data_IF_073471091520
#
_entry.id   IF_073471091520
#
_cell.length_a   1.000
_cell.length_b   1.000
_cell.length_c   1.000
_cell.angle_alpha   90.00
_cell.angle_beta   90.00
_cell.angle_gamma   90.00
#
_symmetry.space_group_name_H-M   'P 1'
#
loop_
_entity.id
_entity.type
_entity.pdbx_description
1 polymer ?
#
# COMPACT_ATOMS: atom_id res chain seq x y z
N UNK A 1 -11.35 0.42 -6.79
CA UNK A 1 -12.11 0.53 -5.35
C UNK A 1 -12.63 1.52 -4.77
N UNK A 2 -13.83 1.71 -4.94
CA UNK A 2 -14.93 2.72 -4.30
C UNK A 2 -14.74 3.88 -3.28
N UNK A 3 -15.13 4.64 -3.15
CA UNK A 3 -14.88 5.27 -2.13
C UNK A 3 -16.86 5.57 -1.38
N UNK A 4 -16.66 5.39 0.07
CA UNK A 4 -18.37 5.46 0.19
C UNK A 4 -18.42 6.65 1.12
N UNK A 5 -19.59 7.34 0.87
CA UNK A 5 -19.47 8.37 1.94
C UNK A 5 -20.91 8.43 2.60
N UNK A 6 -20.86 8.52 3.45
CA UNK A 6 -22.42 8.13 5.12
C UNK A 6 -22.51 9.18 5.66
N UNK A 7 -23.49 9.28 6.53
CA UNK A 7 -23.70 10.31 7.61
C UNK A 7 -25.00 10.50 7.81
N UNK A 8 -25.12 11.34 9.22
CA UNK A 8 -26.90 11.50 9.43
C UNK A 8 -27.08 12.73 8.19
N UNK A 9 -28.33 12.82 7.91
CA UNK A 9 -29.00 13.73 7.10
C UNK A 9 -28.52 15.12 7.67
N UNK A 10 -28.01 15.83 6.71
CA UNK A 10 -27.91 17.36 7.20
C UNK A 10 -26.42 17.25 6.95
N UNK A 11 -25.58 16.08 6.64
CA UNK A 11 -23.99 16.40 6.69
C UNK A 11 -23.17 16.60 5.78
N UNK A 12 -23.69 17.03 4.44
CA UNK A 12 -23.81 17.52 3.41
C UNK A 12 -22.96 16.22 2.50
N UNK A 13 -23.32 14.82 2.51
CA UNK A 13 -23.41 13.53 1.59
C UNK A 13 -23.12 14.06 0.34
N UNK A 14 -24.09 14.09 -0.11
CA UNK A 14 -24.71 14.45 -1.88
C UNK A 14 -23.52 15.28 -2.20
N UNK A 15 -23.47 16.43 -1.61
CA UNK A 15 -22.35 17.80 -2.01
C UNK A 15 -21.24 17.53 -2.01
N UNK A 16 -20.43 16.77 -0.76
CA UNK A 16 -19.25 16.68 -0.80
C UNK A 16 -19.42 15.40 -1.64
N UNK A 17 -19.61 14.12 -1.62
CA UNK A 17 -19.38 13.48 -3.06
C UNK A 17 -19.36 14.01 -4.24
N UNK A 18 -19.98 14.78 -4.80
CA UNK A 18 -19.80 14.73 -6.09
C UNK A 18 -18.48 16.05 -5.89
N UNK A 19 -18.21 16.88 -5.01
CA UNK A 19 -16.47 17.49 -5.15
C UNK A 19 -15.06 16.06 -5.22
N UNK A 20 -15.52 15.37 -4.28
CA UNK A 20 -14.42 14.75 -4.04
C UNK A 20 -14.70 13.87 -5.31
N UNK A 21 -15.41 13.02 -5.86
CA UNK A 21 -15.43 12.77 -7.54
C UNK A 21 -14.68 13.89 -8.32
N UNK A 22 -14.90 15.51 -8.20
CA UNK A 22 -14.53 15.55 -9.53
C UNK A 22 -12.97 15.72 -8.89
N UNK A 23 -12.47 16.15 -7.18
CA UNK A 23 -11.22 16.16 -7.48
C UNK A 23 -10.58 14.56 -7.48
N UNK A 24 -10.84 13.62 -7.48
CA UNK A 24 -10.77 12.22 -7.87
C UNK A 24 -10.53 12.22 -9.52
N UNK A 25 -11.48 12.58 -10.57
CA UNK A 25 -11.60 12.12 -11.60
C UNK A 25 -12.79 11.32 -12.25
N UNK A 26 -13.73 10.69 -10.77
CA UNK A 26 -14.34 9.46 -10.69
C UNK A 26 -15.69 9.75 -10.91
N UNK A 27 -16.48 8.72 -11.51
CA UNK A 27 -18.31 9.18 -11.35
C UNK A 27 -18.76 9.16 -10.17
N UNK A 28 -19.70 9.72 -10.01
CA UNK A 28 -20.15 10.31 -8.64
C UNK A 28 -21.59 9.48 -8.70
N UNK A 29 -22.58 8.77 -7.59
CA UNK A 29 -23.85 8.18 -7.85
C UNK A 29 -24.38 8.44 -6.11
N UNK A 30 -25.19 8.90 -6.12
CA UNK A 30 -25.95 9.31 -5.12
C UNK A 30 -27.41 8.30 -5.16
N UNK A 31 -27.51 7.14 -4.02
CA UNK A 31 -28.55 6.06 -3.95
C UNK A 31 -29.79 6.58 -3.83
N UNK A 32 -29.66 7.55 -3.27
CA UNK A 32 -31.36 8.31 -3.17
C UNK A 32 -31.67 8.78 -4.65
N UNK A 33 -31.03 9.18 -5.29
CA UNK A 33 -31.12 9.87 -6.50
C UNK A 33 -31.48 8.42 -7.68
N UNK A 34 -30.50 7.70 -6.97
CA UNK A 34 -30.95 6.05 -8.09
C UNK A 34 -32.48 5.70 -7.89
N UNK A 35 -32.63 5.48 -6.24
CA UNK A 35 -33.72 4.51 -5.64
C UNK A 35 -34.94 6.01 -6.58
N UNK A 36 -35.13 6.91 -5.99
CA UNK A 36 -36.01 7.80 -7.00
C UNK A 36 -36.66 7.83 -8.29
N UNK A 37 -35.79 7.34 -8.91
CA UNK A 37 -35.78 7.59 -10.37
C UNK A 37 -36.07 5.94 -10.91
N UNK A 38 -35.85 4.91 -9.99
CA UNK A 38 -35.79 3.54 -10.05
C UNK A 38 -37.37 4.01 -9.53
N UNK A 39 -38.35 4.22 -9.20
CA UNK A 39 -39.39 4.30 -8.35
C UNK A 39 -40.56 5.06 -8.77
N UNK A 40 -39.55 6.25 -9.75
CA UNK A 40 -39.92 7.24 -10.52
C UNK A 40 -40.85 8.47 -9.62
N UNK A 41 -40.15 8.61 -8.13
CA UNK A 41 -41.23 9.08 -7.30
C UNK A 41 -39.85 9.62 -6.13
N UNK A 42 -40.23 10.56 -5.38
CA UNK A 42 -38.98 10.98 -4.50
C UNK A 42 -39.03 9.77 -3.27
N UNK A 43 -37.68 9.71 -2.68
CA UNK A 43 -37.86 9.09 -1.43
C UNK A 43 -38.74 8.79 -0.61
N UNK A 44 -39.03 10.08 -0.08
CA UNK A 44 -40.23 10.70 1.34
C UNK A 44 -41.57 10.13 0.61
N UNK A 45 -42.06 9.93 -0.85
CA UNK A 45 -42.99 9.59 -0.76
C UNK A 45 -42.86 7.75 -0.88
N UNK A 46 -41.89 7.08 -1.39
CA UNK A 46 -41.16 6.14 -1.50
C UNK A 46 -41.70 5.01 0.10
N UNK A 47 -41.23 6.13 0.98
CA UNK A 47 -41.20 5.71 2.51
C UNK A 47 -43.00 5.67 2.97
N UNK A 48 -43.82 6.85 2.34
CA UNK A 48 -44.72 6.75 2.81
C UNK A 48 -46.07 5.70 2.56
N UNK A 49 -45.53 5.43 1.26
CA UNK A 49 -46.67 4.83 -0.04
C UNK A 49 -46.19 2.86 0.29
N UNK A 50 -44.81 2.59 0.45
CA UNK A 50 -44.57 1.10 0.70
C UNK A 50 -43.96 1.11 1.81
N UNK A 51 -43.87 1.79 2.47
CA UNK A 51 -42.90 1.39 4.06
C UNK A 51 -41.47 1.46 3.98
N UNK A 52 -40.87 1.73 5.31
CA UNK A 52 -40.01 1.47 5.53
C UNK A 52 -38.83 0.52 5.32
N UNK A 53 -39.44 -0.79 5.50
CA UNK A 53 -38.81 -2.33 5.01
C UNK A 53 -38.62 -2.34 3.67
N UNK A 54 -39.31 -2.00 2.76
CA UNK A 54 -39.06 -2.22 1.34
C UNK A 54 -37.95 -1.68 0.73
N UNK A 55 -38.41 -0.14 1.20
CA UNK A 55 -36.98 1.09 1.15
C UNK A 55 -35.59 0.72 1.85
N UNK A 56 -35.31 -0.50 2.46
CA UNK A 56 -34.20 -0.99 3.23
C UNK A 56 -33.68 -2.08 2.11
N UNK A 57 -34.93 -2.60 1.57
CA UNK A 57 -34.88 -3.99 0.77
C UNK A 57 -33.92 -2.93 -0.52
N UNK A 58 -34.30 -1.93 -0.78
CA UNK A 58 -34.04 -1.17 -2.25
C UNK A 58 -32.78 -1.16 -2.07
N UNK A 59 -32.45 -0.44 -0.55
CA UNK A 59 -31.13 -0.14 -0.30
C UNK A 59 -30.12 -1.12 -0.50
N UNK A 60 -30.32 -1.95 0.16
CA UNK A 60 -29.75 -3.40 0.08
C UNK A 60 -29.23 -4.16 -1.20
N UNK A 61 -30.38 -4.13 -2.45
CA UNK A 61 -30.12 -4.42 -3.77
C UNK A 61 -29.06 -3.44 -4.27
N UNK A 62 -29.30 -2.04 -3.95
CA UNK A 62 -28.01 -0.76 -4.93
C UNK A 62 -26.86 -1.12 -4.10
N UNK A 63 -26.48 -1.78 -3.05
CA UNK A 63 -25.44 -1.82 -2.14
C UNK A 63 -24.60 -2.89 -2.65
N UNK A 64 -25.22 -3.82 -3.56
CA UNK A 64 -24.60 -5.39 -4.00
C UNK A 64 -24.29 -4.58 -5.15
N UNK A 65 -25.21 -4.42 -6.31
CA UNK A 65 -24.90 -3.23 -7.33
C UNK A 65 -23.78 -2.62 -7.53
N UNK A 66 -23.79 -1.06 -6.99
CA UNK A 66 -22.75 -0.95 -6.68
C UNK A 66 -21.96 -1.21 -6.23
N UNK A 67 -21.55 -2.01 -5.08
CA UNK A 67 -20.36 -2.79 -4.82
C UNK A 67 -19.58 -4.04 -5.58
N UNK A 68 -20.21 -3.94 -6.78
CA UNK A 68 -19.90 -5.08 -7.74
C UNK A 68 -18.83 -4.02 -8.97
N UNK A 69 -19.34 -2.87 -8.81
CA UNK A 69 -18.15 -1.87 -9.40
C UNK A 69 -17.38 -1.32 -8.83
N UNK A 70 -16.43 -0.44 -9.78
CA UNK A 70 -15.34 0.00 -9.07
C UNK A 70 -14.99 1.64 -9.70
N UNK A 71 -14.07 2.34 -8.51
CA UNK A 71 -13.75 3.67 -9.51
C UNK A 71 -15.00 4.76 -8.90
N UNK A 72 -16.20 4.30 -8.30
CA UNK A 72 -17.53 5.25 -8.04
C UNK A 72 -17.04 6.06 -6.75
N UNK A 73 -17.62 7.16 -6.42
CA UNK A 73 -18.23 7.99 -5.13
C UNK A 73 -19.07 7.93 -5.17
N UNK A 74 -19.57 7.07 -4.08
CA UNK A 74 -20.88 6.74 -3.55
C UNK A 74 -21.38 7.77 -2.34
N UNK A 75 -22.44 8.14 -2.57
CA UNK A 75 -23.20 9.05 -1.64
C UNK A 75 -24.03 7.94 -1.05
N UNK A 76 -24.51 7.40 0.04
CA UNK A 76 -25.62 6.59 0.83
C UNK A 76 -26.64 7.19 1.36
N UNK A 77 -27.91 6.43 1.51
CA UNK A 77 -28.61 7.34 1.98
C UNK A 77 -28.26 7.06 3.44
N UNK A 78 -28.81 7.76 4.46
CA UNK A 78 -28.57 8.16 6.31
C UNK A 78 -28.50 6.83 7.12
N UNK A 79 -29.72 5.83 6.76
CA UNK A 79 -29.74 4.62 7.21
C UNK A 79 -29.30 3.31 6.54
N UNK A 80 -28.64 3.78 5.22
CA UNK A 80 -28.52 2.25 4.82
C UNK A 80 -26.64 1.45 5.25
N UNK A 81 -26.09 2.85 5.83
CA UNK A 81 -24.98 1.60 6.41
C UNK A 81 -25.29 0.93 7.96
N UNK A 82 -26.87 1.39 8.50
CA UNK A 82 -27.15 0.89 9.32
C UNK A 82 -26.93 -0.74 9.50
N UNK A 83 -27.36 -1.22 8.46
CA UNK A 83 -27.26 -2.68 8.29
C UNK A 83 -25.93 -3.48 8.03
N UNK A 84 -25.37 -4.14 9.60
CA UNK A 84 -24.44 -5.02 8.67
C UNK A 84 -23.89 -5.68 7.57
N UNK A 85 -24.75 -5.93 7.08
CA UNK A 85 -25.01 -6.80 5.77
C UNK A 85 -24.38 -5.72 4.37
N UNK A 86 -25.31 -4.35 4.57
CA UNK A 86 -24.47 -3.15 3.35
C UNK A 86 -23.46 -2.59 4.21
N UNK A 87 -22.63 -2.86 5.44
CA UNK A 87 -21.34 -2.09 5.67
C UNK A 87 -20.40 -3.22 4.96
N UNK A 88 -20.29 -4.69 5.12
CA UNK A 88 -20.02 -6.09 5.00
C UNK A 88 -19.81 -6.24 3.18
N UNK A 89 -20.75 -5.60 2.53
CA UNK A 89 -21.03 -5.55 1.11
C UNK A 89 -19.91 -4.75 0.46
N UNK A 90 -20.42 -3.32 0.88
CA UNK A 90 -19.51 -2.28 0.48
C UNK A 90 -18.00 -2.08 0.63
N UNK A 91 -17.89 -2.81 2.21
CA UNK A 91 -16.57 -2.64 2.64
C UNK A 91 -15.65 -3.51 1.99
N UNK A 92 -16.31 -4.81 1.05
CA UNK A 92 -15.12 -5.49 0.35
C UNK A 92 -14.53 -4.94 -0.77
N UNK A 93 -14.97 -3.75 -1.22
CA UNK A 93 -14.59 -3.03 -2.35
C UNK A 93 -14.77 -1.78 -2.07
N UNK A 94 -15.04 -1.20 -1.21
CA UNK A 94 -14.83 0.51 -1.05
C UNK A 94 -14.84 0.99 0.55
N UNK A 95 -13.72 2.21 0.25
CA UNK A 95 -13.18 2.90 1.31
C UNK A 95 -14.81 3.53 1.72
N UNK A 96 -14.83 3.53 3.49
CA UNK A 96 -16.17 3.33 3.33
C UNK A 96 -15.76 4.87 4.65
N UNK A 97 -16.36 5.95 4.36
CA UNK A 97 -16.17 7.63 5.22
C UNK A 97 -17.18 7.89 6.21
N UNK A 98 -17.73 8.03 7.12
CA UNK A 98 -18.88 8.86 8.11
C UNK A 98 -18.66 10.22 7.80
N UNK A 99 -19.28 11.15 7.31
CA UNK A 99 -19.33 12.78 7.79
C UNK A 99 -20.59 12.45 9.04
N UNK A 100 -19.79 13.52 9.74
CA UNK A 100 -20.24 14.08 11.33
C UNK A 100 -20.66 15.38 11.43
N UNK A 101 -21.54 16.04 12.17
CA UNK A 101 -22.16 17.17 12.40
C UNK A 101 -22.87 17.27 13.88
N UNK A 102 -22.62 18.38 14.57
CA UNK A 102 -23.42 18.15 15.71
C UNK A 102 -25.08 18.87 15.49
N UNK A 103 -25.96 18.31 15.96
CA UNK A 103 -26.79 18.53 16.29
C UNK A 103 -27.21 19.64 15.99
N UNK A 104 -26.87 20.46 16.62
CA UNK A 104 -26.96 22.34 16.46
C UNK A 104 -26.41 22.80 14.53
N UNK A 105 -25.68 22.25 14.13
CA UNK A 105 -25.32 22.47 12.82
C UNK A 105 -26.03 21.59 11.71
N UNK A 106 -26.28 20.76 12.17
CA UNK A 106 -27.65 19.52 11.27
C UNK A 106 -28.76 20.47 11.11
N UNK A 107 -29.46 20.84 12.28
CA UNK A 107 -30.61 22.21 12.44
C UNK A 107 -30.70 23.30 12.05
N UNK A 108 -29.42 23.45 11.57
CA UNK A 108 -29.17 24.87 10.98
C UNK A 108 -29.18 25.01 9.65
N UNK A 109 -28.45 23.70 9.09
CA UNK A 109 -28.73 23.04 7.56
C UNK A 109 -30.31 22.39 6.88
N UNK A 110 -30.77 21.90 7.79
CA UNK A 110 -32.14 21.38 7.83
C UNK A 110 -33.44 21.93 8.38
N UNK A 111 -34.20 21.77 7.45
CA UNK A 111 -35.65 23.00 8.21
C UNK A 111 -36.38 21.88 8.38
N UNK A 112 -37.00 22.31 9.55
CA UNK A 112 -38.30 21.70 10.45
C UNK A 112 -38.78 20.36 9.43
N UNK A 113 -39.49 20.72 8.52
CA UNK A 113 -40.22 19.55 7.76
C UNK A 113 -39.43 18.42 7.52
N UNK A 114 -37.94 18.63 6.87
CA UNK A 114 -36.94 17.20 6.18
C UNK A 114 -36.97 16.12 7.45
N UNK A 115 -37.65 16.23 8.65
CA UNK A 115 -36.85 15.43 9.61
C UNK A 115 -38.73 14.41 9.28
N UNK A 116 -39.57 14.35 9.01
CA UNK A 116 -41.21 13.61 8.80
C UNK A 116 -41.17 12.42 8.63
N UNK A 117 -40.56 12.33 7.62
CA UNK A 117 -39.89 10.84 6.68
C UNK A 117 -39.62 9.70 7.99
N UNK A 118 -38.49 10.46 8.67
CA UNK A 118 -38.08 9.43 9.80
C UNK A 118 -38.52 9.03 11.32
N UNK A 119 -40.03 10.00 11.55
CA UNK A 119 -40.41 10.25 12.88
C UNK A 119 -41.47 9.35 13.18
N UNK A 120 -42.18 8.81 12.28
CA UNK A 120 -43.62 8.48 12.03
C UNK A 120 -44.43 9.61 12.66
N UNK A 121 -45.63 9.17 12.06
CA UNK A 121 -46.52 10.31 12.53
C UNK A 121 -47.31 10.73 14.20
N UNK A 122 -45.88 10.48 14.77
CA UNK A 122 -46.38 10.66 16.40
C UNK A 122 -45.98 11.74 17.03
N UNK A 123 -46.64 12.78 17.20
CA UNK A 123 -45.90 14.23 17.89
C UNK A 123 -44.80 13.81 18.91
N UNK A 124 -43.51 14.19 18.45
CA UNK A 124 -42.25 14.05 19.52
C UNK A 124 -42.22 15.51 19.90
N UNK A 125 -42.50 15.72 21.41
CA UNK A 125 -42.39 17.00 21.77
C UNK A 125 -40.98 17.45 22.47
N UNK A 126 -40.32 18.14 21.75
CA UNK A 126 -38.79 18.91 22.13
C UNK A 126 -38.84 20.00 20.78
N UNK A 127 -37.31 20.33 20.88
CA UNK A 127 -36.70 21.32 19.74
C UNK A 127 -36.38 20.10 19.35
N UNK A 128 -36.15 21.05 17.34
CA UNK A 128 -35.37 20.53 16.16
C UNK A 128 -33.95 19.56 16.97
N UNK A 129 -33.12 20.27 17.38
CA UNK A 129 -32.05 20.08 17.64
C UNK A 129 -32.23 18.43 18.78
N UNK A 130 -33.33 18.64 19.69
CA UNK A 130 -33.07 17.42 21.06
C UNK A 130 -33.60 16.19 20.06
N UNK A 131 -34.48 16.50 18.93
CA UNK A 131 -35.00 15.64 18.52
C UNK A 131 -33.88 14.85 17.17
N UNK A 132 -33.21 15.74 16.69
CA UNK A 132 -31.98 15.23 16.14
C UNK A 132 -30.64 14.62 17.22
N UNK A 133 -30.48 15.27 18.35
CA UNK A 133 -29.38 14.70 18.96
C UNK A 133 -29.83 13.18 19.73
N UNK A 134 -31.39 13.23 20.06
CA UNK A 134 -31.96 11.79 20.02
C UNK A 134 -32.14 10.72 18.91
N UNK A 135 -32.07 10.85 17.52
CA UNK A 135 -31.51 10.35 16.35
C UNK A 135 -30.19 9.80 16.49
N UNK A 136 -29.22 10.76 16.66
CA UNK A 136 -27.84 10.91 16.28
C UNK A 136 -27.08 9.54 17.13
N UNK A 137 -27.76 10.10 18.52
CA UNK A 137 -27.39 9.06 19.58
C UNK A 137 -27.75 7.31 19.50
N UNK A 138 -29.26 7.06 18.78
CA UNK A 138 -29.92 5.81 18.11
C UNK A 138 -28.64 5.24 17.20
N UNK A 139 -28.10 6.29 16.52
CA UNK A 139 -27.25 5.49 15.38
C UNK A 139 -26.14 5.64 15.73
N UNK A 140 -25.58 6.27 16.58
CA UNK A 140 -23.83 6.33 17.24
C UNK A 140 -23.34 4.79 17.18
N UNK A 141 -23.54 4.07 17.83
CA UNK A 141 -23.08 2.45 17.57
C UNK A 141 -22.96 2.04 16.40
N UNK A 142 -23.56 2.70 15.20
CA UNK A 142 -23.70 2.04 13.79
C UNK A 142 -22.65 2.62 12.91
N UNK A 143 -22.49 4.19 13.00
CA UNK A 143 -21.68 5.06 12.90
C UNK A 143 -20.10 5.15 13.24
N UNK A 144 -20.55 4.67 14.35
CA UNK A 144 -19.36 4.23 15.12
C UNK A 144 -17.98 2.74 14.40
N UNK A 145 -19.02 2.28 13.60
CA UNK A 145 -18.39 1.11 13.10
C UNK A 145 -17.87 1.41 11.23
N UNK A 146 -17.83 2.57 11.31
CA UNK A 146 -17.27 3.30 10.45
C UNK A 146 -16.46 3.48 10.28
N UNK A 147 -14.85 3.10 9.00
CA UNK A 147 -13.39 3.39 9.75
C UNK A 147 -12.99 4.63 9.69
N UNK A 148 -13.61 5.77 9.03
CA UNK A 148 -13.32 6.72 8.62
C UNK A 148 -14.30 7.90 9.09
N UNK A 149 -14.05 8.86 9.39
CA UNK A 149 -14.71 9.98 10.20
C UNK A 149 -14.34 11.64 10.17
N UNK A 150 -15.12 11.96 9.55
CA UNK A 150 -14.66 13.54 9.21
C UNK A 150 -16.18 14.31 9.41
N UNK A 151 -15.01 15.23 10.17
CA UNK A 151 -16.05 16.56 11.05
C UNK A 151 -16.65 17.34 10.12
N UNK A 152 -17.64 17.81 9.74
CA UNK A 152 -18.13 18.79 8.87
C UNK A 152 -18.76 20.45 9.37
N UNK A 153 -18.55 20.41 10.66
CA UNK A 153 -19.38 21.78 11.45
C UNK A 153 -17.90 22.55 10.93
N UNK A 154 -19.06 23.93 10.62
CA UNK A 154 -18.11 25.45 10.50
C UNK A 154 -17.11 24.93 9.23
N UNK A 155 -17.41 23.67 8.40
CA UNK A 155 -16.51 23.66 7.39
C UNK A 155 -17.09 23.93 6.16
N UNK A 156 -16.69 24.80 5.24
CA UNK A 156 -17.29 24.74 3.72
C UNK A 156 -17.46 23.06 2.87
N UNK A 157 -18.54 22.67 2.13
CA UNK A 157 -18.26 21.48 1.37
C UNK A 157 -16.51 21.10 0.75
N UNK A 158 -16.52 22.05 0.04
CA UNK A 158 -14.97 22.32 -0.48
C UNK A 158 -13.61 21.49 0.41
N UNK A 159 -13.93 22.38 1.87
CA UNK A 159 -12.61 21.89 3.11
C UNK A 159 -13.09 20.41 3.42
N UNK A 160 -14.49 19.82 3.82
CA UNK A 160 -14.50 18.46 3.77
C UNK A 160 -14.32 17.83 3.03
N UNK A 161 -14.81 17.75 1.55
CA UNK A 161 -14.61 17.11 0.53
C UNK A 161 -13.19 17.02 0.34
N UNK A 162 -11.51 18.02 0.91
CA UNK A 162 -10.40 17.51 0.88
C UNK A 162 -10.33 16.64 2.14
N UNK A 163 -10.60 16.94 3.71
CA UNK A 163 -10.40 15.75 3.84
C UNK A 163 -10.93 14.44 4.05
N UNK A 164 -11.99 14.33 3.20
CA UNK A 164 -12.46 13.32 2.54
C UNK A 164 -11.88 12.77 2.02
N UNK A 165 -10.79 13.34 1.23
CA UNK A 165 -9.73 12.70 -0.31
C UNK A 165 -8.89 12.11 0.74
N UNK A 166 -8.53 12.79 1.68
CA UNK A 166 -7.07 12.94 2.38
C UNK A 166 -7.60 11.86 3.31
N UNK A 167 -8.61 11.38 3.94
CA UNK A 167 -8.84 10.58 4.80
C UNK A 167 -8.66 9.44 3.51
N UNK A 168 -9.61 9.15 2.61
CA UNK A 168 -9.40 8.11 2.20
C UNK A 168 -8.36 8.00 0.95
N UNK A 169 -7.34 8.54 1.03
CA UNK A 169 -6.06 8.33 0.62
C UNK A 169 -5.08 7.72 1.59
N UNK A 170 -5.16 8.13 2.99
CA UNK A 170 -4.65 7.47 3.91
C UNK A 170 -5.13 6.11 4.73
N UNK A 171 -6.23 5.91 4.03
CA UNK A 171 -6.02 4.42 4.25
C UNK A 171 -5.17 3.56 3.57
N UNK A 172 -4.31 2.36 3.57
CA UNK A 172 -3.18 2.10 2.97
C UNK A 172 -4.01 1.33 1.55
N UNK A 173 -3.73 1.68 0.56
CA UNK A 173 -3.38 0.57 -0.25
C UNK A 173 -2.81 -0.89 -0.19
N UNK A 174 -3.00 -1.53 0.38
CA UNK A 174 -2.13 -3.07 0.84
C UNK A 174 -2.61 -3.72 -0.08
N UNK A 175 -1.55 -4.05 -1.32
CA UNK A 175 -1.80 -4.79 -2.51
C UNK A 175 -1.27 -6.33 -1.48
N UNK A 176 -0.01 -6.18 -0.34
CA UNK A 176 0.31 -7.33 0.36
C UNK A 176 0.32 -7.34 1.48
N UNK A 177 0.29 -7.77 2.24
CA UNK A 177 0.95 -7.97 3.88
C UNK A 177 1.23 -9.52 4.31
N UNK A 178 2.30 -9.35 4.62
CA UNK A 178 2.41 -10.59 5.14
C UNK A 178 4.08 -10.59 6.36
N UNK A 179 3.95 -11.69 7.22
CA UNK A 179 4.57 -11.84 8.34
C UNK A 179 5.71 -13.31 7.50
N UNK A 180 6.59 -13.01 7.58
CA UNK A 180 7.47 -13.98 6.89
C UNK A 180 8.45 -14.70 8.13
N UNK A 181 8.28 -15.44 8.42
CA UNK A 181 9.55 -16.70 8.67
C UNK A 181 11.02 -16.72 8.15
N UNK A 182 12.12 -16.37 8.91
CA UNK A 182 13.39 -16.44 7.81
C UNK A 182 14.11 -17.46 9.07
N UNK A 183 14.00 -18.28 9.50
CA UNK A 183 14.74 -19.04 10.46
C UNK A 183 13.83 -19.06 12.08
N UNK A 184 14.87 -18.87 12.78
CA UNK A 184 14.46 -17.74 14.06
C UNK A 184 13.91 -16.69 14.22
N UNK A 185 13.85 -15.29 13.04
CA UNK A 185 13.61 -14.31 12.91
C UNK A 185 12.33 -14.06 12.34
N UNK A 186 11.66 -13.23 12.46
CA UNK A 186 10.39 -13.09 11.74
C UNK A 186 10.40 -11.46 11.81
N UNK A 187 9.69 -11.19 10.18
CA UNK A 187 9.83 -9.84 9.86
C UNK A 187 8.43 -9.40 8.96
N UNK A 188 7.93 -8.47 9.08
CA UNK A 188 7.10 -8.06 7.51
C UNK A 188 7.19 -7.18 6.50
N UNK A 189 6.64 -7.99 5.84
CA UNK A 189 6.30 -7.13 4.17
C UNK A 189 5.20 -6.56 4.05
N UNK A 190 5.23 -5.41 3.79
CA UNK A 190 3.80 -4.26 3.18
C UNK A 190 4.31 -3.95 1.45
N UNK A 191 3.33 -4.66 1.31
CA UNK A 191 3.60 -3.39 -0.32
C UNK A 191 2.09 -2.97 -0.75
N UNK A 192 2.13 -2.10 -1.20
CA UNK A 192 1.05 -1.25 -1.27
C UNK A 192 1.47 0.26 -2.12
N UNK A 193 0.28 1.06 -2.26
CA UNK A 193 0.42 2.35 -3.04
C UNK A 193 0.12 3.42 -1.29
N UNK A 194 0.94 4.54 -1.10
CA UNK A 194 0.72 5.62 -0.18
C UNK A 194 1.31 4.97 0.94
N UNK A 195 2.26 3.72 1.19
CA UNK A 195 2.34 3.05 2.48
C UNK A 195 3.91 3.99 2.76
N UNK A 196 4.08 4.59 2.73
CA UNK A 196 5.35 5.69 2.61
C UNK A 196 5.00 6.53 4.20
N UNK A 197 3.68 6.87 4.06
CA UNK A 197 2.97 7.93 5.00
C UNK A 197 2.64 7.54 5.95
N UNK A 198 2.29 6.38 6.32
CA UNK A 198 2.22 5.69 7.65
C UNK A 198 3.16 4.83 8.26
N UNK A 199 5.13 5.29 7.33
CA UNK A 199 5.84 4.28 7.59
C UNK A 199 6.21 4.25 9.81
N UNK A 200 6.16 5.64 9.57
CA UNK A 200 6.23 6.20 11.22
C UNK A 200 5.53 5.33 12.26
N UNK A 201 3.92 4.90 12.11
CA UNK A 201 3.19 4.17 12.91
C UNK A 201 3.25 3.23 12.83
N UNK A 202 4.02 2.37 11.48
CA UNK A 202 4.01 1.02 11.55
C UNK A 202 5.34 0.82 12.33
N UNK A 203 6.51 1.52 12.20
CA UNK A 203 7.67 1.38 12.79
C UNK A 203 7.48 1.43 14.76
N UNK A 204 6.76 2.35 14.79
CA UNK A 204 6.26 2.54 16.35
C UNK A 204 5.34 1.05 17.17
N UNK A 205 4.76 0.76 16.24
CA UNK A 205 3.98 -0.82 16.35
C UNK A 205 5.50 -1.54 16.96
N UNK A 206 6.00 -1.62 15.89
CA UNK A 206 7.37 -2.58 15.96
C UNK A 206 8.59 -2.77 16.51
N UNK A 207 8.94 -1.10 16.94
CA UNK A 207 10.57 -0.88 17.56
C UNK A 207 9.48 -0.07 18.40
N UNK A 208 9.33 -0.10 19.50
CA UNK A 208 8.39 0.23 20.88
C UNK A 208 9.56 1.78 21.34
N UNK A 209 10.53 1.00 21.63
CA UNK A 209 11.62 1.63 22.31
C UNK A 209 12.80 2.45 20.98
N UNK A 210 12.43 2.27 20.34
CA UNK A 210 13.46 3.18 19.19
C UNK A 210 13.08 4.33 19.11
N UNK A 211 14.33 5.31 19.62
CA UNK A 211 13.48 7.34 19.66
C UNK A 211 14.53 7.70 18.13
N UNK A 212 15.47 7.07 17.32
CA UNK A 212 16.05 7.74 16.18
C UNK A 212 15.82 6.77 14.76
N UNK A 213 15.79 7.19 13.81
CA UNK A 213 16.04 6.44 12.39
C UNK A 213 17.07 7.17 11.75
N UNK A 214 17.89 6.89 11.10
CA UNK A 214 19.09 6.85 9.72
C UNK A 214 18.71 6.48 8.29
N UNK A 215 17.88 7.64 7.85
CA UNK A 215 17.57 6.80 6.46
C UNK A 215 18.49 7.23 5.40
N UNK A 216 18.89 5.90 4.92
CA UNK A 216 20.11 5.72 3.83
C UNK A 216 19.29 6.12 2.58
N UNK A 217 19.94 6.84 1.73
CA UNK A 217 19.74 7.04 -0.08
C UNK A 217 20.55 7.44 -1.04
N UNK A 218 20.37 8.06 -1.39
CA UNK A 218 21.22 8.49 -3.14
C UNK A 218 20.88 10.09 -3.54
N UNK A 219 21.48 10.32 -4.17
CA UNK A 219 21.32 11.80 -4.57
C UNK A 219 20.14 12.05 -5.51
N UNK A 220 19.66 10.52 -6.10
CA UNK A 220 18.14 10.55 -6.71
C UNK A 220 17.09 10.60 -5.93
N UNK A 221 17.20 9.68 -5.34
CA UNK A 221 15.97 8.95 -4.47
C UNK A 221 15.80 9.79 -3.25
N UNK A 222 16.93 10.23 -2.74
CA UNK A 222 16.27 11.32 -1.54
C UNK A 222 15.90 12.31 -1.40
N UNK A 223 15.92 12.89 -2.27
CA UNK A 223 15.32 14.25 -2.62
C UNK A 223 13.91 13.80 -2.97
N UNK A 224 13.31 12.95 -3.44
CA UNK A 224 12.20 12.41 -4.27
C UNK A 224 11.10 11.79 -2.68
N UNK A 225 11.72 11.10 -2.46
CA UNK A 225 10.49 10.41 -1.79
C UNK A 225 11.15 10.58 0.36
N UNK A 226 12.19 11.03 0.58
CA UNK A 226 12.64 10.84 2.03
C UNK A 226 11.84 12.41 2.78
N UNK A 227 11.11 13.66 2.35
CA UNK A 227 10.71 14.17 2.79
C UNK A 227 9.25 13.54 3.78
N UNK A 228 8.47 12.91 2.55
CA UNK A 228 7.56 12.11 3.14
C UNK A 228 7.79 11.16 4.34
N UNK A 229 8.49 10.30 4.02
CA UNK A 229 9.27 9.12 5.07
C UNK A 229 9.33 10.31 6.40
N UNK A 230 10.60 10.99 6.39
CA UNK A 230 10.76 11.99 7.17
C UNK A 230 9.62 12.89 7.96
N UNK A 231 8.59 13.19 7.31
CA UNK A 231 7.55 13.68 8.09
C UNK A 231 7.00 12.48 9.05
N UNK A 232 6.31 10.85 8.34
CA UNK A 232 5.82 10.13 9.11
C UNK A 232 6.45 9.45 10.37
N UNK A 233 7.49 9.20 9.92
CA UNK A 233 8.63 9.63 11.24
C UNK A 233 8.67 10.37 12.41
N UNK A 234 8.63 11.23 12.15
CA UNK A 234 8.61 12.71 13.05
C UNK A 234 7.23 12.54 13.82
N UNK A 235 6.27 12.46 12.99
CA UNK A 235 5.40 12.29 14.01
C UNK A 235 4.67 11.24 14.83
N UNK A 236 5.46 10.01 14.48
CA UNK A 236 5.64 8.99 15.34
C UNK A 236 6.66 8.90 16.39
N UNK A 237 7.18 10.47 16.66
CA UNK A 237 8.37 10.53 17.50
C UNK A 237 9.75 10.15 17.75
N UNK A 238 9.96 9.86 16.02
CA UNK A 238 11.42 9.30 15.74
C UNK A 238 12.37 10.71 15.81
N UNK A 239 13.38 10.67 16.08
CA UNK A 239 14.37 11.87 16.00
C UNK A 239 14.92 11.08 14.36
N UNK A 240 15.30 11.52 13.23
CA UNK A 240 15.75 11.30 11.86
C UNK A 240 16.72 12.14 11.38
N UNK A 241 17.78 11.54 10.41
CA UNK A 241 18.71 12.26 10.14
C UNK A 241 18.52 11.36 8.89
N UNK A 242 19.15 11.98 7.54
CA UNK A 242 18.83 11.51 6.22
C UNK A 242 21.04 11.82 5.75
N UNK A 243 21.25 10.15 4.91
CA UNK A 243 22.27 9.93 4.95
C UNK A 243 22.64 9.36 3.67
N UNK A 244 23.48 10.49 2.67
CA UNK A 244 23.37 10.04 1.52
C UNK A 244 24.45 9.39 0.89
N UNK A 245 24.68 8.18 0.14
CA UNK A 245 25.75 7.51 -0.24
C UNK A 245 25.58 7.36 -1.94
N UNK A 246 26.62 7.44 -2.81
CA UNK A 246 26.78 7.46 -4.19
C UNK A 246 25.94 5.98 -4.70
N UNK A 247 24.93 5.96 -5.50
CA UNK A 247 24.24 5.11 -6.33
C UNK A 247 24.54 4.71 -7.44
N UNK A 248 26.01 4.07 -7.79
CA UNK A 248 26.93 3.50 -8.45
C UNK A 248 27.72 2.31 -8.00
N UNK A 249 27.98 1.22 -8.54
CA UNK A 249 27.86 -0.42 -7.98
C UNK A 249 29.65 -0.01 -7.97
N UNK A 250 30.45 0.47 -8.55
CA UNK A 250 31.65 0.90 -8.52
C UNK A 250 31.84 1.63 -6.79
N UNK A 251 30.69 1.90 -5.76
CA UNK A 251 30.62 2.81 -4.67
C UNK A 251 30.08 1.23 -3.48
N UNK A 252 29.69 0.14 -3.78
CA UNK A 252 29.69 -0.83 -2.97
C UNK A 252 30.89 -1.23 -2.44
N UNK A 253 31.05 -0.63 -1.50
CA UNK A 253 32.76 -1.00 -0.88
C UNK A 253 32.56 -0.91 0.68
N UNK A 254 33.73 -1.75 1.13
CA UNK A 254 33.68 -1.25 2.78
C UNK A 254 34.02 0.19 2.90
N UNK A 255 34.72 0.88 2.05
CA UNK A 255 34.93 2.28 2.24
C UNK A 255 34.08 3.30 2.76
N UNK A 256 32.31 2.70 1.65
CA UNK A 256 31.51 3.61 1.60
C UNK A 256 30.20 3.11 3.15
N UNK A 257 30.95 1.55 3.19
CA UNK A 257 30.13 1.64 4.34
C UNK A 257 30.88 1.76 6.12
N UNK A 258 32.42 2.93 6.11
CA UNK A 258 32.69 3.30 6.82
C UNK A 258 32.31 4.06 6.68
N UNK A 259 32.46 5.09 5.89
CA UNK A 259 31.63 6.66 5.60
C UNK A 259 29.96 6.46 6.30
N UNK A 260 29.32 5.76 6.20
CA UNK A 260 28.32 5.69 6.86
C UNK A 260 28.15 5.66 8.26
N UNK A 261 29.16 4.89 8.91
CA UNK A 261 29.64 4.45 10.32
C UNK A 261 29.78 6.16 11.02
N UNK A 262 30.20 6.53 10.31
CA UNK A 262 31.06 8.04 10.54
C UNK A 262 29.66 9.13 10.54
N UNK A 263 28.59 8.67 9.59
CA UNK A 263 27.41 9.51 9.69
C UNK A 263 26.43 9.43 11.00
N UNK A 264 26.40 7.63 10.81
CA UNK A 264 25.68 6.93 12.31
C UNK A 264 25.79 7.56 13.53
N UNK A 265 27.18 7.73 13.33
CA UNK A 265 28.13 8.40 15.00
C UNK A 265 27.99 9.93 14.99
N UNK A 266 27.77 10.65 13.96
CA UNK A 266 27.25 12.45 13.86
C UNK A 266 25.78 12.51 14.50
N UNK A 267 24.90 11.35 13.56
CA UNK A 267 23.47 11.24 14.15
C UNK A 267 23.21 10.61 15.47
N UNK A 268 24.00 10.36 16.32
CA UNK A 268 24.38 9.41 17.67
C UNK A 268 22.83 8.52 17.68
N UNK A 269 23.07 7.87 16.50
CA UNK A 269 22.49 6.17 16.54
C UNK A 269 23.23 5.36 17.73
N UNK A 270 22.17 4.68 18.79
CA UNK A 270 22.03 3.78 19.39
C UNK A 270 21.84 2.54 19.00
N UNK A 271 21.94 1.32 20.16
CA UNK A 271 21.32 -0.14 19.50
C UNK A 271 20.15 -0.10 19.14
N UNK A 272 19.30 0.81 19.77
CA UNK A 272 17.86 0.75 19.42
C UNK A 272 17.35 1.33 17.87
N UNK A 273 18.28 2.39 17.96
CA UNK A 273 18.29 2.69 16.74
C UNK A 273 17.82 2.16 15.63
N UNK A 274 16.87 2.73 14.05
CA UNK A 274 16.90 2.25 12.54
C UNK A 274 17.56 2.91 11.95
N UNK A 275 18.42 1.75 10.65
CA UNK A 275 18.78 2.07 9.34
C UNK A 275 17.94 1.58 8.50
N UNK A 276 16.84 2.74 7.94
CA UNK A 276 15.96 2.91 6.77
C UNK A 276 16.66 2.84 5.39
N UNK A 277 16.64 1.81 4.75
CA UNK A 277 17.50 1.62 2.90
C UNK A 277 16.30 2.27 2.24
N UNK A 278 16.55 3.39 1.73
CA UNK A 278 15.47 3.97 0.82
C UNK A 278 16.35 4.46 -0.41
N UNK A 279 15.71 3.18 -1.44
CA UNK A 279 16.66 2.95 -2.60
C UNK A 279 16.32 1.67 -3.52
N UNK A 280 16.96 1.20 -4.28
CA UNK A 280 17.43 -0.06 -5.40
C UNK A 280 18.40 -0.84 -4.51
N UNK A 281 18.52 -1.98 -5.08
CA UNK A 281 19.10 -2.95 -4.53
C UNK A 281 20.12 -3.01 -3.71
N UNK A 282 21.31 -1.42 -4.31
CA UNK A 282 22.73 -1.62 -3.79
C UNK A 282 22.84 -0.54 -2.65
N UNK A 283 21.78 0.31 -2.50
CA UNK A 283 21.78 1.59 -1.55
C UNK A 283 21.07 0.14 0.14
N UNK A 284 20.03 -0.91 -0.48
CA UNK A 284 19.67 -1.69 0.08
C UNK A 284 20.70 -2.60 0.82
N UNK A 285 21.82 -3.33 0.05
CA UNK A 285 22.77 -3.84 0.56
C UNK A 285 23.70 -3.29 1.17
N UNK A 286 24.52 -2.26 0.89
CA UNK A 286 25.03 -1.20 1.46
C UNK A 286 25.02 -0.99 2.84
N UNK A 287 23.44 -0.16 2.75
CA UNK A 287 22.92 -0.10 4.10
C UNK A 287 22.58 -1.23 5.04
N UNK A 288 22.08 -2.00 4.32
CA UNK A 288 22.06 -3.62 5.21
C UNK A 288 22.45 -4.03 5.66
N UNK A 289 24.20 -4.26 4.99
CA UNK A 289 25.30 -4.57 6.28
C UNK A 289 25.83 -3.76 6.55
N UNK A 290 25.67 -2.24 6.77
CA UNK A 290 26.37 -1.27 7.64
C UNK A 290 25.15 -1.13 9.20
N UNK A 291 24.04 -1.70 8.92
CA UNK A 291 22.97 -2.04 10.16
C UNK A 291 23.22 -3.55 10.50
N UNK A 292 23.76 -4.37 9.72
CA UNK A 292 24.66 -5.71 10.54
C UNK A 292 25.49 -5.51 11.25
N UNK A 293 26.65 -4.47 11.13
CA UNK A 293 27.14 -5.01 11.74
C UNK A 293 28.05 -3.63 12.82
N UNK A 294 27.56 -1.98 12.31
CA UNK A 294 27.17 -1.00 13.27
C UNK A 294 27.17 -1.47 14.52
N UNK A 295 27.68 -0.71 15.99
CA UNK A 295 27.53 -1.10 16.80
C UNK A 295 26.93 -2.97 16.91
N UNK A 296 27.42 -3.95 16.74
CA UNK A 296 27.08 -5.22 16.19
C UNK A 296 25.67 -5.22 16.11
N UNK A 297 24.75 -4.99 15.32
CA UNK A 297 23.80 -4.83 14.85
C UNK A 297 22.84 -3.74 15.19
N UNK A 298 22.35 -3.14 14.73
CA UNK A 298 20.80 -2.22 14.42
C UNK A 298 19.85 -2.70 14.09
N UNK A 299 18.58 -2.24 14.33
CA UNK A 299 17.74 -1.93 13.51
C UNK A 299 17.61 -2.09 12.24
N UNK A 300 17.15 -2.80 11.27
CA UNK A 300 16.85 -2.29 9.86
C UNK A 300 15.65 -2.84 8.98
N UNK A 301 15.40 -1.47 8.08
CA UNK A 301 14.01 -1.23 7.27
C UNK A 301 14.50 -1.17 5.41
N UNK A 302 14.07 -1.85 4.95
CA UNK A 302 13.99 -1.49 3.53
C UNK A 302 12.58 -1.02 2.93
N UNK A 303 13.16 0.04 2.40
CA UNK A 303 12.37 0.89 1.15
C UNK A 303 12.56 0.74 0.36
N UNK A 304 12.24 -0.29 -0.78
CA UNK A 304 12.44 -0.47 -2.10
C UNK A 304 11.93 0.23 -2.83
N UNK A 305 12.40 1.26 -4.03
CA UNK A 305 12.50 1.84 -5.02
C UNK A 305 12.72 1.21 -6.18
N UNK A 306 12.65 0.03 -6.63
CA UNK A 306 12.85 -0.34 -7.98
C UNK A 306 12.43 -1.70 -8.04
N UNK A 307 11.42 -2.12 -8.84
CA UNK A 307 11.05 -3.52 -9.78
C UNK A 307 11.84 -4.47 -8.40
N UNK A 308 13.19 -4.23 -9.70
CA UNK A 308 14.32 -5.74 -9.14
C UNK A 308 14.37 -5.65 -7.05
N UNK A 309 14.29 -4.80 -6.98
CA UNK A 309 14.26 -4.61 -5.13
C UNK A 309 12.99 -4.70 -4.69
N UNK A 310 11.76 -4.33 -4.97
CA UNK A 310 10.76 -4.90 -4.49
C UNK A 310 10.33 -6.28 -4.31
N UNK A 311 10.71 -7.08 -5.63
CA UNK A 311 10.40 -8.18 -6.20
C UNK A 311 11.68 -9.42 -5.86
N UNK A 312 12.90 -8.56 -5.37
CA UNK A 312 14.18 -9.74 -5.31
C UNK A 312 14.74 -9.14 -4.09
N UNK A 313 15.61 -8.09 -4.49
CA UNK A 313 16.91 -7.58 -3.77
C UNK A 313 16.47 -7.41 -2.10
N UNK A 314 15.42 -6.78 -2.08
CA UNK A 314 15.04 -6.48 -0.54
C UNK A 314 14.83 -7.74 0.13
N UNK A 315 14.43 -8.84 -0.21
CA UNK A 315 13.99 -9.75 0.32
C UNK A 315 15.05 -10.65 0.66
N UNK A 316 14.97 -11.31 1.89
CA UNK A 316 15.82 -12.54 2.62
C UNK A 316 17.19 -12.48 2.50
N UNK A 317 17.20 -11.17 3.33
CA UNK A 317 17.86 -10.67 4.33
C UNK A 317 19.72 -10.92 3.95
N UNK A 318 19.94 -11.17 2.37
CA UNK A 318 21.44 -11.10 2.13
C UNK A 318 21.91 -9.36 1.72
N UNK A 319 23.18 -8.88 2.39
CA UNK A 319 23.42 -7.83 2.52
C UNK A 319 24.83 -7.82 2.17
N UNK A 320 25.36 -6.93 1.41
CA UNK A 320 26.90 -7.41 1.10
C UNK A 320 27.51 -6.15 0.49
N UNK A 321 29.06 -6.13 0.05
CA UNK A 321 29.48 -5.18 -0.52
C UNK A 321 30.72 -5.85 -1.05
N UNK A 322 31.03 -5.16 -2.31
CA UNK A 322 32.04 -5.70 -3.19
C UNK A 322 33.61 -5.65 -3.06
N UNK A 323 34.34 -6.53 -3.45
CA UNK A 323 35.67 -6.52 -3.12
C UNK A 323 36.53 -6.54 -4.53
N UNK A 324 37.48 -6.36 -4.53
CA UNK A 324 38.95 -5.77 -5.88
C UNK A 324 38.44 -7.18 -6.94
N UNK A 325 38.44 -8.18 -6.06
CA UNK A 325 38.18 -9.71 -6.91
C UNK A 325 36.70 -10.45 -7.26
N UNK A 326 35.93 -9.92 -6.83
CA UNK A 326 34.46 -10.06 -7.03
C UNK A 326 33.45 -9.71 -6.49
N UNK A 327 31.77 -9.55 -7.05
CA UNK A 327 30.88 -9.28 -6.44
C UNK A 327 30.43 -9.63 -5.27
N UNK A 328 29.86 -8.81 -4.25
CA UNK A 328 29.00 -9.79 -2.89
C UNK A 328 29.63 -10.37 -2.09
N UNK A 329 31.19 -10.11 -2.04
CA UNK A 329 31.81 -11.78 -1.58
C UNK A 329 31.90 -10.68 0.23
N UNK A 330 31.59 -10.06 0.24
CA UNK A 330 31.85 -9.64 1.90
C UNK A 330 30.51 -9.14 2.33
N UNK A 331 29.91 -9.94 3.61
CA UNK A 331 28.63 -9.74 3.09
C UNK A 331 27.95 -10.00 5.23
N UNK A 332 26.70 -10.00 5.30
CA UNK A 332 25.99 -10.51 6.38
C UNK A 332 24.54 -10.99 5.70
N UNK A 333 23.99 -12.06 6.79
CA UNK A 333 22.62 -12.03 6.78
C UNK A 333 21.93 -11.23 7.78
N UNK A 334 21.29 -10.65 7.63
CA UNK A 334 20.69 -9.09 8.18
C UNK A 334 18.94 -9.28 7.85
N UNK A 335 18.57 -9.78 8.90
CA UNK A 335 16.84 -9.78 8.35
C UNK A 335 16.49 -8.31 8.83
N UNK A 336 15.66 -7.85 7.85
CA UNK A 336 14.78 -6.18 8.43
C UNK A 336 14.05 -6.49 9.20
N UNK A 337 13.40 -5.49 10.18
CA UNK A 337 12.13 -5.67 10.78
C UNK A 337 10.82 -5.72 9.90
N UNK A 338 11.42 -5.22 8.83
CA UNK A 338 9.89 -4.88 7.92
C UNK A 338 10.88 -4.33 6.49
N UNK A 339 9.94 -4.65 5.60
CA UNK A 339 9.84 -4.26 4.25
C UNK A 339 8.96 -3.69 3.87
N UNK A 340 8.72 -2.15 3.09
CA UNK A 340 7.63 -1.52 2.82
C UNK A 340 8.12 -0.62 1.91
N UNK A 341 7.70 -1.31 1.06
CA UNK A 341 7.23 -1.14 -0.45
C UNK A 341 6.53 -0.45 -0.90
N UNK A 342 6.55 1.12 -1.20
CA UNK A 342 5.50 2.30 -1.93
C UNK A 342 5.55 1.73 -3.28
N UNK A 343 4.37 1.03 -4.29
CA UNK A 343 4.71 1.05 -5.70
C UNK A 343 4.40 2.55 -6.21
N UNK A 344 4.10 3.66 -5.76
CA UNK A 344 4.07 4.98 -6.62
C UNK A 344 5.36 4.85 -6.30
N UNK A 345 6.25 5.05 -5.91
CA UNK A 345 7.73 5.39 -6.08
C UNK A 345 8.13 4.50 -7.68
N UNK A 346 7.63 3.55 -8.36
CA UNK A 346 8.09 2.95 -9.26
C UNK A 346 7.58 3.70 -10.57
N UNK A 347 6.65 4.57 -10.44
CA UNK A 347 6.18 5.65 -11.48
C UNK A 347 7.70 6.57 -12.11
N UNK A 348 8.17 7.14 -11.11
CA UNK A 348 9.70 7.78 -11.47
C UNK A 348 10.72 7.17 -11.97
N UNK A 349 10.38 5.60 -12.01
CA UNK A 349 11.79 4.48 -12.57
C UNK A 349 12.34 4.83 -13.57
N UNK A 350 13.41 4.83 -14.54
CA UNK A 350 13.13 4.80 -16.12
C UNK A 350 12.73 3.51 -16.60
N UNK A 351 12.19 3.44 -17.87
CA UNK A 351 11.76 2.40 -18.42
C UNK A 351 12.71 1.22 -18.44
N UNK A 352 14.27 1.51 -18.85
CA UNK A 352 15.13 0.77 -18.50
C UNK A 352 15.20 -0.08 -17.03
N UNK A 353 15.19 0.52 -16.31
CA UNK A 353 15.28 -0.05 -14.96
C UNK A 353 13.60 -0.61 -14.64
N UNK A 354 12.94 -0.10 -14.77
CA UNK A 354 11.43 -0.82 -14.62
C UNK A 354 11.62 -2.60 -15.30
N UNK A 355 11.77 -2.30 -16.77
CA UNK A 355 12.27 -3.73 -17.36
C UNK A 355 13.04 -4.65 -16.97
N UNK A 356 14.34 -4.17 -16.02
CA UNK A 356 15.35 -4.88 -16.14
C UNK A 356 14.39 -5.72 -14.81
N UNK A 357 13.91 -4.93 -13.67
CA UNK A 357 12.90 -5.60 -12.57
C UNK A 357 12.29 -6.31 -12.77
N UNK A 358 11.36 -6.23 -14.12
CA UNK A 358 10.73 -7.57 -14.81
C UNK A 358 11.07 -8.73 -14.69
N UNK A 359 12.41 -8.76 -15.38
CA UNK A 359 12.94 -10.17 -16.01
C UNK A 359 12.72 -11.23 -14.43
N UNK A 360 13.17 -10.29 -13.07
CA UNK A 360 12.57 -11.73 -11.78
C UNK A 360 11.38 -11.77 -12.41
N UNK A 361 10.11 -11.23 -12.05
CA UNK A 361 8.65 -10.95 -12.22
C UNK A 361 8.69 -12.17 -13.27
N UNK A 362 9.23 -12.55 -13.96
CA UNK A 362 9.29 -13.24 -15.03
C UNK A 362 9.36 -14.74 -14.51
N UNK A 363 10.94 -14.53 -14.02
CA UNK A 363 11.47 -15.71 -13.20
C UNK A 363 10.67 -16.43 -12.35
N UNK A 364 10.25 -15.21 -11.68
CA UNK A 364 9.43 -16.21 -10.74
C UNK A 364 7.97 -16.98 -11.22
N UNK A 365 7.73 -15.85 -12.28
CA UNK A 365 6.25 -17.01 -12.64
C UNK A 365 6.89 -18.52 -13.63
N UNK A 366 7.97 -18.27 -14.13
CA UNK A 366 8.45 -19.64 -14.36
C UNK A 366 8.77 -20.72 -13.46
N UNK A 367 9.25 -20.19 -12.51
CA UNK A 367 9.54 -21.04 -10.80
C UNK A 367 8.95 -21.79 -10.33
N UNK A 368 7.79 -20.88 -9.71
CA UNK A 368 6.63 -21.24 -8.74
C UNK A 368 5.45 -20.46 -9.20
N UNK A 369 5.45 -20.08 -10.14
CA UNK A 369 4.15 -19.06 -10.24
C UNK A 369 3.42 -19.77 -11.70
N UNK A 370 2.83 -21.03 -12.28
CA UNK A 370 2.25 -20.53 -13.51
C UNK A 370 0.88 -19.67 -14.17
N UNK A 371 0.66 -19.29 -12.69
CA UNK A 371 -0.78 -17.80 -13.35
C UNK A 371 -0.22 -17.25 -13.27
N UNK A 372 1.14 -16.65 -13.15
CA UNK A 372 1.63 -15.26 -13.16
C UNK A 372 2.45 -15.39 -14.45
N UNK A 373 2.83 -16.60 -14.61
CA UNK A 373 3.46 -16.65 -15.88
C UNK A 373 2.52 -16.22 -17.43
N UNK A 374 1.59 -17.04 -17.08
CA UNK A 374 0.33 -16.94 -18.30
C UNK A 374 -0.28 -15.53 -18.27
N UNK A 375 -0.77 -14.91 -17.20
CA UNK A 375 -1.10 -13.63 -17.02
C UNK A 375 -0.48 -12.75 -17.60
N UNK A 376 1.13 -13.06 -17.51
CA UNK A 376 2.23 -12.14 -18.15
C UNK A 376 2.33 -12.19 -19.61
N UNK A 377 1.59 -13.43 -20.21
CA UNK A 377 1.97 -14.07 -21.53
C UNK A 377 0.47 -13.03 -22.11
N UNK A 378 -0.45 -13.35 -21.52
CA UNK A 378 -1.96 -13.20 -22.17
C UNK A 378 -1.92 -11.90 -21.77
N UNK A 379 -2.24 -10.93 -21.06
CA UNK A 379 -2.76 -9.85 -20.00
C UNK A 379 -1.48 -8.82 -20.37
N UNK A 380 0.02 -8.84 -20.25
CA UNK A 380 1.27 -8.33 -20.08
C UNK A 380 1.05 -7.43 -18.44
N UNK A 381 1.62 -6.23 -18.28
CA UNK A 381 1.28 -5.82 -17.57
C UNK A 381 0.41 -5.18 -16.58
N UNK A 382 -1.29 -5.32 -17.48
CA UNK A 382 -2.31 -4.92 -17.14
C UNK A 382 -2.05 -5.73 -15.17
N UNK A 383 -3.00 -4.78 -14.56
CA UNK A 383 -2.99 -5.38 -13.04
C UNK A 383 -1.43 -5.04 -12.55
N UNK A 384 -0.47 -4.65 -12.47
CA UNK A 384 0.59 -4.42 -11.90
C UNK A 384 1.15 -4.57 -10.61
N UNK A 385 -0.25 -4.20 -9.56
CA UNK A 385 -0.17 -4.58 -8.05
C UNK A 385 -0.46 -5.50 -7.80
N UNK A 386 -1.21 -6.67 -8.43
CA UNK A 386 -1.39 -8.22 -8.60
C UNK A 386 -0.28 -8.56 -8.85
N UNK A 387 0.81 -8.11 -10.02
CA UNK A 387 1.92 -8.70 -10.54
C UNK A 387 3.01 -8.76 -9.59
N UNK A 388 2.92 -7.35 -8.88
CA UNK A 388 3.75 -7.74 -7.98
C UNK A 388 3.45 -7.98 -6.69
N UNK A 389 2.63 -8.45 -6.39
CA UNK A 389 2.45 -9.30 -5.25
C UNK A 389 2.55 -10.86 -5.31
N UNK A 390 2.17 -11.21 -6.66
CA UNK A 390 2.38 -12.66 -7.26
C UNK A 390 3.87 -13.24 -7.44
N UNK A 391 4.53 -11.81 -7.60
CA UNK A 391 5.94 -12.27 -7.64
C UNK A 391 7.13 -11.80 -6.16
N UNK A 392 6.33 -11.03 -5.52
CA UNK A 392 6.89 -11.11 -3.74
C UNK A 392 6.74 -12.32 -3.62
N UNK A 393 5.27 -12.97 -3.27
CA UNK A 393 4.95 -14.15 -2.44
C UNK A 393 5.91 -15.07 -2.91
N UNK A 394 6.17 -15.47 -4.04
CA UNK A 394 6.85 -16.67 -4.55
C UNK A 394 8.21 -16.40 -4.36
N UNK A 395 9.11 -15.28 -3.80
CA UNK A 395 10.13 -14.98 -3.49
C UNK A 395 10.22 -15.29 -2.11
N UNK A 396 8.94 -15.10 -1.23
CA UNK A 396 8.93 -15.51 0.04
C UNK A 396 8.75 -16.54 0.77
N UNK A 397 7.89 -17.31 -0.27
CA UNK A 397 7.65 -18.73 -0.35
C UNK A 397 8.84 -19.35 0.13
N UNK A 398 10.08 -18.87 -1.17
CA UNK A 398 11.05 -19.98 -1.38
C UNK A 398 12.24 -19.32 0.07
N UNK A 399 11.88 -18.74 0.70
CA UNK A 399 12.76 -18.15 1.99
C UNK A 399 12.36 -18.71 3.35
N UNK A 400 10.87 -18.61 2.98
CA UNK A 400 10.36 -19.51 4.73
C UNK A 400 10.63 -21.06 4.62
N UNK A 401 10.72 -22.38 3.17
CA UNK A 401 11.29 -23.04 2.76
C UNK A 401 12.69 -22.93 3.04
N UNK A 402 13.80 -22.12 2.70
CA UNK A 402 15.17 -22.30 2.77
C UNK A 402 15.87 -20.74 3.42
N UNK A 403 15.77 -20.24 4.71
CA UNK A 403 16.34 -19.51 4.39
C UNK A 403 17.64 -18.26 4.35
N UNK A 404 18.38 -19.80 4.60
CA UNK A 404 20.26 -19.45 4.43
C UNK A 404 20.76 -20.22 3.36
N UNK A 405 19.88 -20.71 2.22
CA UNK A 405 19.99 -21.20 0.64
C UNK A 405 20.77 -22.31 0.90
N UNK A 406 20.67 -23.06 1.67
CA UNK A 406 21.18 -24.57 1.33
C UNK A 406 20.30 -25.56 0.74
N UNK A 407 19.70 -25.76 0.20
CA UNK A 407 18.91 -26.28 -1.03
C UNK A 407 17.43 -25.30 -1.76
N UNK A 408 16.38 -25.63 -1.96
CA UNK A 408 15.57 -25.30 -2.73
C UNK A 408 15.58 -23.56 -3.51
N UNK A 409 16.18 -22.64 -2.41
CA UNK A 409 16.82 -21.64 -2.55
C UNK A 409 17.81 -21.26 -4.07
N UNK A 410 18.28 -22.40 -4.32
CA UNK A 410 18.82 -22.41 -5.22
C UNK A 410 18.28 -21.93 -6.41
N UNK A 411 16.77 -22.79 -6.60
CA UNK A 411 16.32 -22.46 -7.94
C UNK A 411 15.59 -21.25 -8.40
N UNK A 412 16.15 -20.12 -6.78
CA UNK A 412 15.98 -18.42 -7.53
C UNK A 412 17.44 -18.06 -8.53
N UNK A 413 18.23 -19.20 -8.59
CA UNK A 413 19.43 -18.68 -9.62
C UNK A 413 19.09 -19.36 -11.02
N UNK A 414 17.74 -19.50 -11.50
CA UNK A 414 17.30 -20.18 -12.65
C UNK A 414 18.18 -18.58 -13.82
N UNK A 415 18.63 -19.04 -14.54
CA UNK A 415 19.13 -18.08 -15.65
C UNK A 415 20.39 -17.27 -14.71
N UNK A 416 21.11 -17.24 -14.11
CA UNK A 416 21.92 -16.79 -13.38
C UNK A 416 23.00 -16.68 -13.62
N UNK A 417 23.56 -18.57 -13.88
CA UNK A 417 24.66 -19.11 -14.52
C UNK A 417 25.13 -18.35 -15.58
N UNK A 418 24.22 -18.36 -16.76
CA UNK A 418 24.79 -17.09 -17.75
C UNK A 418 24.38 -16.18 -17.79
N UNK A 419 23.71 -15.06 -16.50
CA UNK A 419 23.51 -13.95 -16.59
C UNK A 419 25.19 -13.12 -16.56
N UNK A 420 25.70 -13.93 -15.20
CA UNK A 420 26.76 -13.76 -14.84
C UNK A 420 28.01 -13.56 -15.93
N UNK A 421 28.26 -14.64 -16.95
CA UNK A 421 28.97 -14.46 -18.17
C UNK A 421 28.49 -13.34 -18.81
N UNK A 422 27.47 -13.41 -19.19
CA UNK A 422 26.76 -11.93 -19.65
C UNK A 422 27.31 -10.59 -19.36
N UNK A 423 27.35 -10.26 -18.02
CA UNK A 423 27.12 -9.10 -17.32
C UNK A 423 28.72 -9.05 -17.51
N UNK A 424 29.80 -10.22 -17.55
CA UNK A 424 30.91 -10.12 -17.32
C UNK A 424 31.50 -9.15 -18.74
N UNK A 425 30.76 -10.39 -19.53
CA UNK A 425 31.31 -10.05 -21.32
C UNK A 425 31.22 -8.64 -21.54
N UNK A 426 29.96 -8.42 -20.83
CA UNK A 426 29.36 -6.96 -21.42
C UNK A 426 30.35 -5.47 -20.69
N UNK A 427 31.34 -5.63 -20.03
CA UNK A 427 31.62 -5.41 -18.98
C UNK A 427 30.67 -4.82 -18.38
N UNK A 428 29.71 -5.54 -17.79
CA UNK A 428 28.96 -4.94 -16.97
C UNK A 428 28.08 -3.45 -17.51
N UNK A 429 27.91 -3.27 -18.65
CA UNK A 429 27.47 -2.47 -19.62
C UNK A 429 25.64 -3.28 -19.74
N UNK A 430 25.74 -4.23 -19.68
CA UNK A 430 24.46 -5.04 -19.26
C UNK A 430 23.77 -4.71 -18.43
N UNK A 431 22.41 -4.48 -18.11
CA UNK A 431 21.70 -4.45 -16.60
C UNK A 431 21.42 -5.51 -16.42
N UNK A 432 21.26 -6.24 -15.05
CA UNK A 432 21.19 -7.30 -14.26
C UNK A 432 20.18 -7.87 -14.92
N UNK A 433 18.62 -7.66 -14.52
CA UNK A 433 17.78 -8.14 -15.70
C UNK A 433 17.96 -8.50 -16.96
N UNK A 434 18.61 -7.73 -17.71
CA UNK A 434 18.53 -7.73 -19.26
C UNK A 434 19.35 -8.84 -19.21
N UNK A 435 20.05 -9.34 -18.67
CA UNK A 435 21.78 -10.07 -18.35
C UNK A 435 20.83 -11.57 -17.91
N UNK A 436 19.75 -11.76 -17.28
CA UNK A 436 18.72 -12.78 -16.44
C UNK A 436 17.68 -13.11 -17.40
N UNK A 437 17.46 -11.92 -18.11
CA UNK A 437 16.49 -12.28 -19.13
C UNK A 437 17.18 -13.13 -20.48
N UNK A 438 18.38 -12.91 -20.90
CA UNK A 438 19.15 -13.36 -21.60
C UNK A 438 19.52 -15.06 -20.95
N UNK A 439 19.82 -15.09 -20.16
CA UNK A 439 19.62 -16.32 -19.34
C UNK A 439 18.46 -17.36 -19.03
N UNK A 440 17.80 -16.50 -18.92
CA UNK A 440 16.40 -17.54 -19.03
C UNK A 440 16.25 -17.84 -20.26
N UNK A 441 16.45 -17.44 -21.16
CA UNK A 441 16.21 -18.36 -22.83
C UNK A 441 17.45 -19.20 -22.93
N UNK A 442 18.37 -18.67 -22.40
CA UNK A 442 19.71 -20.24 -23.04
C UNK A 442 19.17 -21.00 -22.29
N UNK A 443 19.37 -21.15 -20.65
CA UNK A 443 18.49 -22.00 -19.75
C UNK A 443 17.47 -22.93 -20.00
N UNK A 444 16.46 -21.86 -21.14
CA UNK A 444 15.21 -22.45 -21.51
C UNK A 444 15.61 -23.85 -23.19
N UNK A 445 16.48 -23.01 -24.04
CA UNK A 445 16.95 -23.55 -24.93
C UNK A 445 18.15 -24.79 -24.67
N UNK A 446 18.93 -25.00 -23.46
CA UNK A 446 19.75 -26.17 -22.81
C UNK A 446 18.82 -27.20 -22.28
N UNK A 447 17.74 -26.93 -21.43
CA UNK A 447 16.20 -27.57 -21.17
C UNK A 447 15.52 -28.43 -22.26
N UNK A 448 15.18 -27.72 -23.04
CA UNK A 448 15.09 -28.35 -24.59
C UNK A 448 16.10 -28.91 -25.24
N UNK A 449 17.29 -29.09 -25.59
CA UNK A 449 18.42 -29.33 -26.27
C UNK A 449 18.78 -30.78 -25.04
N UNK A 450 18.39 -30.81 -24.09
CA UNK A 450 18.35 -32.00 -23.01
C UNK A 450 17.03 -32.77 -22.85
N UNK A 451 15.91 -32.74 -23.43
CA UNK A 451 14.88 -33.33 -23.54
C UNK A 451 13.94 -32.91 -22.40
N UNK A 452 14.40 -31.72 -21.33
CA UNK A 452 13.70 -31.68 -20.28
C UNK A 452 12.39 -30.90 -20.56
N UNK A 453 12.05 -29.96 -21.55
CA UNK A 453 11.01 -29.44 -21.93
C UNK A 453 11.05 -29.27 -23.96
N UNK A 454 9.52 -28.89 -23.86
CA UNK A 454 9.56 -28.59 -25.44
C UNK A 454 10.37 -27.67 -25.88
N UNK A 455 10.79 -27.61 -27.14
CA UNK A 455 11.52 -26.83 -27.79
C UNK A 455 10.08 -25.33 -28.06
N UNK A 456 9.17 -25.42 -28.30
CA UNK A 456 8.18 -24.50 -28.29
C UNK A 456 8.22 -23.50 -26.97
N UNK A 457 8.73 -23.94 -25.54
CA UNK A 457 8.95 -22.92 -24.76
C UNK A 457 9.58 -21.64 -24.46
#
# INVERSE_FOLDING_TARGET
>A
MNLVISGFMGTGKTSVARLVARLLGRECVDMDEIISAREGRPVAQVFREQGEAYFRAREAELCRELGARDELVIATGGGTLLSDDNRAVLARHARLVCLDASAAEIARRVGADSLRPLLGATESSGSLVERITSLLKQREAAYALIPHHVGTDELTPEQVAQQVVACAQQALCVDLQRTVRAGSETYAVILGAGVWQRLGALLRERLPHSSSAAIVSDERVGPLYAPAIVASLRAAGFATSLVTMPAVESAKTLQTVGALYDRFIDAQLERSSVVLALGGGLVGDVAGFAAATFLRGVHFVQLPTTVLSVVDASLGGKTAVNHARGKNLIGAFKQPVLVCADREALAALPVADFRSGLAEVVKHGIIASPSLFMHLENCGLQNLPRILAAAVEVKLQVIEADPHERAERAMLNLGHTFAHAFETLSDYRLRHGEAVAMGLVASARLSAHLGLCEPKL
#
